data_IF_196461633390
#
_entry.id   IF_196461633390
#
_cell.length_a   1.000
_cell.length_b   1.000
_cell.length_c   1.000
_cell.angle_alpha   90.00
_cell.angle_beta   90.00
_cell.angle_gamma   90.00
#
_symmetry.space_group_name_H-M   'P 1'
#
loop_
_entity.id
_entity.type
_entity.pdbx_description
1 polymer ?
#
# COMPACT_ATOMS: atom_id res chain seq x y z
N UNK A 1 -21.68 -5.58 -16.18
CA UNK A 1 -19.81 -5.08 -16.40
C UNK A 1 -19.65 -6.36 -16.69
N UNK A 2 -19.25 -5.87 -18.06
CA UNK A 2 -17.50 -7.07 -18.50
C UNK A 2 -16.45 -7.42 -17.82
N UNK A 3 -16.19 -8.48 -17.67
CA UNK A 3 -15.30 -8.70 -17.03
C UNK A 3 -13.19 -7.92 -16.86
N UNK A 4 -13.65 -7.49 -18.01
CA UNK A 4 -12.18 -6.90 -17.93
C UNK A 4 -12.06 -5.51 -17.83
N UNK A 5 -13.68 -4.57 -17.25
CA UNK A 5 -13.95 -3.47 -16.49
C UNK A 5 -13.61 -3.66 -15.52
N UNK A 6 -14.42 -4.58 -15.05
CA UNK A 6 -14.46 -5.31 -13.08
C UNK A 6 -13.18 -5.44 -13.18
N UNK A 7 -11.80 -5.87 -13.86
CA UNK A 7 -10.44 -5.99 -13.57
C UNK A 7 -10.09 -4.50 -13.44
N UNK A 8 -10.10 -3.54 -14.53
CA UNK A 8 -10.08 -2.63 -14.19
C UNK A 8 -10.29 -1.55 -12.88
N UNK A 9 -11.32 -1.80 -12.48
CA UNK A 9 -11.73 -1.07 -11.00
C UNK A 9 -11.16 -1.63 -9.65
N UNK A 10 -11.21 -3.14 -9.78
CA UNK A 10 -10.85 -3.34 -8.54
C UNK A 10 -9.17 -3.22 -8.67
N UNK A 11 -8.47 -3.30 -9.82
CA UNK A 11 -6.67 -2.72 -9.83
C UNK A 11 -6.79 -1.09 -9.00
N UNK A 12 -7.58 -0.29 -9.93
CA UNK A 12 -7.50 1.06 -9.25
C UNK A 12 -7.94 1.24 -7.68
N UNK A 13 -9.15 0.41 -7.28
CA UNK A 13 -9.39 -0.19 -6.04
C UNK A 13 -8.36 -0.13 -5.03
N UNK A 14 -7.53 -1.35 -5.34
CA UNK A 14 -6.33 -1.85 -4.29
C UNK A 14 -5.62 -0.71 -4.25
N UNK A 15 -5.41 -0.18 -5.17
CA UNK A 15 -4.30 0.91 -5.42
C UNK A 15 -4.68 1.93 -4.36
N UNK A 16 -6.01 2.89 -4.56
CA UNK A 16 -6.28 3.36 -3.75
C UNK A 16 -6.01 3.11 -2.48
N UNK A 17 -6.91 2.16 -1.99
CA UNK A 17 -7.00 1.40 -0.64
C UNK A 17 -5.75 1.83 0.26
N UNK A 18 -4.59 0.54 -0.39
CA UNK A 18 -3.46 0.52 -0.43
C UNK A 18 -2.67 2.24 0.26
N UNK A 19 -2.52 3.37 -0.55
CA UNK A 19 -2.11 4.53 -0.44
C UNK A 19 -3.15 5.02 0.94
N UNK A 20 -4.32 5.09 0.99
CA UNK A 20 -5.40 5.54 2.02
C UNK A 20 -4.64 5.16 3.34
N UNK A 21 -4.06 4.02 3.14
CA UNK A 21 -3.17 3.67 4.44
C UNK A 21 -2.12 3.94 5.11
N UNK A 22 -1.21 4.62 3.59
CA UNK A 22 -0.03 4.85 4.10
C UNK A 22 0.35 5.88 5.09
N UNK A 23 -0.64 6.99 5.12
CA UNK A 23 -0.46 8.01 6.40
C UNK A 23 -0.39 7.16 7.84
N UNK A 24 -1.47 6.33 7.76
CA UNK A 24 -1.68 5.60 9.38
C UNK A 24 -0.93 4.41 9.01
N UNK A 25 0.02 4.61 8.71
CA UNK A 25 1.20 3.56 8.82
C UNK A 25 2.59 4.13 9.44
N UNK A 26 2.07 5.41 8.33
CA UNK A 26 4.00 6.52 9.35
C UNK A 26 3.54 6.53 10.36
N UNK A 27 1.92 7.25 10.74
CA UNK A 27 1.67 7.35 11.85
C UNK A 27 2.33 6.70 13.22
N UNK A 28 1.83 5.31 12.80
CA UNK A 28 2.04 4.10 13.83
C UNK A 28 3.72 3.66 13.73
N UNK A 29 4.39 3.59 12.69
CA UNK A 29 5.62 3.60 12.59
C UNK A 29 6.47 4.47 13.64
N UNK A 30 5.80 6.12 13.44
CA UNK A 30 6.45 7.27 14.31
C UNK A 30 6.13 6.97 16.00
N UNK A 31 4.65 6.85 16.31
CA UNK A 31 4.32 5.70 17.85
C UNK A 31 5.16 5.11 18.29
N UNK A 32 5.45 3.68 17.36
CA UNK A 32 6.59 2.84 18.01
C UNK A 32 7.50 3.47 17.96
N UNK A 33 8.80 4.20 17.03
CA UNK A 33 9.66 4.82 17.56
C UNK A 33 9.69 5.88 18.78
N UNK A 34 8.61 6.63 19.04
CA UNK A 34 8.23 7.56 20.33
C UNK A 34 8.57 6.54 21.63
N UNK A 35 8.07 5.27 21.35
CA UNK A 35 7.76 4.27 22.54
C UNK A 35 9.15 3.55 22.85
N UNK A 36 10.17 3.42 21.86
CA UNK A 36 11.73 3.04 21.84
C UNK A 36 11.28 1.44 21.43
N UNK A 37 10.59 1.07 20.82
CA UNK A 37 10.03 -0.01 19.70
C UNK A 37 10.44 -0.11 18.47
N UNK A 38 12.07 0.25 18.23
CA UNK A 38 11.95 -0.01 16.86
C UNK A 38 12.39 -0.72 15.91
N UNK A 39 12.41 -2.03 16.57
CA UNK A 39 12.04 -3.34 15.40
C UNK A 39 10.42 -3.50 15.13
N UNK A 40 9.65 -2.73 15.61
CA UNK A 40 8.15 -2.33 15.50
C UNK A 40 7.96 -1.54 14.10
N UNK A 41 9.29 -0.34 14.44
CA UNK A 41 8.60 0.56 13.51
C UNK A 41 9.34 0.30 12.31
N UNK A 42 10.59 -0.44 12.36
CA UNK A 42 11.23 -1.04 10.96
C UNK A 42 10.26 -1.91 10.03
N UNK A 43 9.64 -3.01 11.05
CA UNK A 43 8.33 -3.84 10.01
C UNK A 43 7.91 -3.16 9.85
N UNK A 44 6.92 -1.80 10.17
CA UNK A 44 5.73 -1.41 9.75
C UNK A 44 6.08 -0.44 8.82
N UNK A 45 7.25 0.08 8.90
CA UNK A 45 8.08 0.93 7.58
C UNK A 45 8.69 -0.31 6.15
N UNK A 46 9.30 -1.06 6.62
CA UNK A 46 9.29 -2.57 5.68
C UNK A 46 8.01 -3.03 5.10
N UNK A 47 7.14 -3.09 5.69
CA UNK A 47 5.64 -3.37 5.02
C UNK A 47 5.18 -2.25 4.32
N UNK A 48 5.17 -0.98 4.49
CA UNK A 48 4.83 0.21 3.89
C UNK A 48 5.41 0.05 2.23
N UNK A 49 6.54 0.08 2.45
CA UNK A 49 7.79 -0.11 1.32
C UNK A 49 6.71 -1.44 0.20
N UNK A 50 6.90 -2.55 1.12
CA UNK A 50 6.26 -3.52 -0.01
C UNK A 50 4.95 -3.01 -0.63
N UNK A 51 4.20 -2.33 0.10
CA UNK A 51 2.82 -2.40 -0.28
C UNK A 51 3.34 -1.49 -1.44
N UNK A 52 3.68 -0.18 -0.82
CA UNK A 52 4.36 0.69 -2.25
C UNK A 52 4.19 0.14 -3.75
N UNK A 53 5.64 -1.00 -3.66
CA UNK A 53 5.92 -2.05 -4.60
C UNK A 53 5.10 -2.49 -5.55
N UNK A 54 4.23 -2.77 -4.66
CA UNK A 54 2.75 -3.88 -5.05
C UNK A 54 2.07 -3.21 -6.07
N UNK A 55 1.67 -1.81 -5.79
CA UNK A 55 0.90 -0.85 -6.03
C UNK A 55 1.79 -0.10 -7.55
N UNK A 56 3.14 -0.44 -7.54
CA UNK A 56 3.50 -0.10 -9.17
C UNK A 56 3.40 -0.50 -10.25
N UNK A 57 3.69 -2.57 -9.31
CA UNK A 57 2.59 -3.45 -10.23
C UNK A 57 1.28 -3.00 -10.54
N UNK A 58 0.66 -3.03 -9.98
CA UNK A 58 -0.54 -2.67 -9.93
C UNK A 58 -0.90 -1.61 -11.41
N UNK A 59 -0.11 -0.30 -11.45
CA UNK A 59 -0.27 0.63 -11.91
C UNK A 59 0.43 -0.20 -13.39
N UNK A 60 1.36 -0.89 -13.59
CA UNK A 60 1.79 -1.55 -14.83
C UNK A 60 1.01 -2.61 -15.17
N UNK A 61 0.44 -3.04 -14.36
CA UNK A 61 -0.40 -4.00 -14.78
C UNK A 61 -2.25 -3.34 -15.64
N UNK A 62 -2.12 -1.88 -14.90
CA UNK A 62 -3.30 -1.11 -15.34
C UNK A 62 -2.87 -0.50 -16.64
N UNK A 63 -1.34 -0.10 -17.11
CA UNK A 63 -0.95 0.22 -18.55
C UNK A 63 -0.96 -0.90 -19.32
N UNK A 64 -1.05 -2.08 -18.91
CA UNK A 64 -1.30 -3.12 -19.67
C UNK A 64 -2.83 -3.57 -20.28
N UNK A 65 -3.89 -3.47 -19.28
CA UNK A 65 -4.92 -3.69 -19.37
C UNK A 65 -5.85 -3.35 -20.83
#
# INVERSE_FOLDING_TARGET
MEERERLRVILEHWIRHNEAHFEEYRRWASVAASLGLEVIKEKIEEATGRIEEANELFREALKAL
#
